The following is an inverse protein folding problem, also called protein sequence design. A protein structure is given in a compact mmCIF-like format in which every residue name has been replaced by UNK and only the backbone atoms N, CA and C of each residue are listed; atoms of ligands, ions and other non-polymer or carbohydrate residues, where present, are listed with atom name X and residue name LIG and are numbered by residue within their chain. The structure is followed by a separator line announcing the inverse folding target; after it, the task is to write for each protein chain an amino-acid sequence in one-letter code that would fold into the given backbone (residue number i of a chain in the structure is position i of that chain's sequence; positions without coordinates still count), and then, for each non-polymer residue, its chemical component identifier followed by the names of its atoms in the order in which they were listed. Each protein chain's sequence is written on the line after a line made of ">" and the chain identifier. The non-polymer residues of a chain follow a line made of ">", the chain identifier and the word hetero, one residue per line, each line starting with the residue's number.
data_IF_005465389062
#
_entry.id   IF_005465389062
#
_cell.length_a   1.000
_cell.length_b   1.000
_cell.length_c   1.000
_cell.angle_alpha   90.00
_cell.angle_beta   90.00
_cell.angle_gamma   90.00
#
_symmetry.space_group_name_H-M   'P 1'
#
loop_
_entity.id
_entity.type
_entity.pdbx_description
1 polymer ?
#
# COMPACT_ATOMS: atom_id res chain seq x y z
N UNK A 1 5.00 26.00 -13.38
CA UNK A 1 4.08 25.01 -12.45
C UNK A 1 4.28 24.40 -13.81
N UNK A 2 5.02 23.11 -13.66
CA UNK A 2 5.24 21.83 -14.36
C UNK A 2 3.86 20.97 -14.15
N UNK A 3 2.60 20.78 -14.96
CA UNK A 3 2.00 20.19 -14.29
C UNK A 3 2.06 18.61 -13.85
N UNK A 4 1.92 17.63 -13.17
CA UNK A 4 2.60 16.41 -13.36
C UNK A 4 1.42 15.39 -13.83
N UNK A 5 2.04 14.66 -14.70
CA UNK A 5 1.68 13.89 -15.78
C UNK A 5 0.97 12.83 -15.07
N UNK A 6 -0.33 12.97 -15.08
CA UNK A 6 -1.40 11.74 -14.18
C UNK A 6 -2.01 11.15 -15.36
N UNK A 7 -1.71 11.30 -16.66
CA UNK A 7 -2.62 10.83 -17.38
C UNK A 7 -2.96 9.27 -17.83
N UNK A 8 -1.97 8.71 -17.05
CA UNK A 8 -1.36 7.12 -17.50
C UNK A 8 -2.12 6.79 -16.05
N UNK A 9 -2.65 7.47 -14.85
CA UNK A 9 -2.44 7.02 -13.83
C UNK A 9 -4.56 6.84 -13.26
N UNK A 10 -4.19 5.57 -12.80
CA UNK A 10 -5.79 5.37 -11.90
C UNK A 10 -5.94 5.52 -10.44
N UNK A 11 -6.75 5.49 -9.96
CA UNK A 11 -6.62 5.73 -7.99
C UNK A 11 -8.39 5.13 -8.38
N UNK A 12 -8.02 3.40 -7.51
CA UNK A 12 -9.36 2.86 -7.44
C UNK A 12 -9.77 2.00 -5.72
N UNK A 13 -11.04 1.82 -5.45
CA UNK A 13 -11.49 1.23 -4.29
C UNK A 13 -11.53 0.15 -4.26
N UNK A 14 -10.78 -0.70 -3.89
CA UNK A 14 -10.75 -2.26 -3.55
C UNK A 14 -11.37 -2.75 -1.93
N UNK A 15 -13.09 -3.42 -2.01
CA UNK A 15 -12.88 -3.72 -0.98
C UNK A 15 -12.44 -5.39 -0.11
N UNK A 16 -11.98 -5.12 0.82
CA UNK A 16 -11.00 -6.65 0.59
C UNK A 16 -11.68 -6.78 2.03
N UNK A 17 -12.05 -8.39 2.40
CA UNK A 17 -11.62 -9.13 3.08
C UNK A 17 -10.49 -9.11 4.53
N UNK A 18 -10.37 -9.25 5.37
CA UNK A 18 -9.21 -10.16 6.11
C UNK A 18 -8.65 -11.29 5.76
N UNK A 19 -9.37 -11.86 5.16
CA UNK A 19 -9.07 -13.57 4.21
C UNK A 19 -8.64 -13.15 3.37
N UNK A 20 -8.71 -12.10 2.37
CA UNK A 20 -7.94 -11.76 0.82
C UNK A 20 -6.93 -10.80 1.46
N UNK A 21 -6.81 -10.26 2.68
CA UNK A 21 -5.48 -8.91 2.59
C UNK A 21 -3.73 -9.90 2.43
N UNK A 22 -3.72 -11.51 2.67
CA UNK A 22 -2.30 -11.67 2.28
C UNK A 22 -2.53 -11.75 0.58
N UNK A 23 -4.39 -12.42 -0.22
CA UNK A 23 -3.51 -12.70 -1.92
C UNK A 23 -3.64 -10.87 -2.07
N UNK A 24 -4.09 -10.08 -1.72
CA UNK A 24 -4.03 -8.57 -1.91
C UNK A 24 -2.72 -8.33 -2.11
N UNK A 25 -1.89 -8.61 -0.83
CA UNK A 25 -0.60 -8.01 -1.14
C UNK A 25 0.29 -8.81 -1.69
N UNK A 26 0.09 -10.10 -2.37
CA UNK A 26 0.80 -11.06 -3.15
C UNK A 26 0.69 -10.51 -4.63
N UNK A 27 -0.12 -9.58 -4.76
CA UNK A 27 -0.65 -8.87 -6.25
C UNK A 27 -0.03 -7.34 -6.00
N UNK A 28 -0.48 -7.17 -4.93
CA UNK A 28 1.05 -5.77 -5.15
C UNK A 28 2.07 -6.06 -5.48
N UNK A 29 2.77 -7.20 -4.43
CA UNK A 29 4.22 -7.68 -4.60
C UNK A 29 4.40 -8.17 -6.36
N UNK A 30 3.12 -8.79 -6.60
CA UNK A 30 3.53 -8.99 -8.26
C UNK A 30 3.55 -7.86 -9.05
N UNK A 31 3.44 -6.22 -8.90
CA UNK A 31 3.37 -5.36 -9.03
C UNK A 31 1.96 -4.84 -10.09
N UNK A 32 0.78 -5.05 -9.17
CA UNK A 32 -0.56 -5.05 -9.81
C UNK A 32 -1.00 -3.55 -9.60
N UNK A 33 -0.10 -2.98 -9.03
CA UNK A 33 -0.40 -1.53 -8.34
C UNK A 33 1.22 -0.80 -7.81
N UNK A 34 1.40 0.01 -7.97
CA UNK A 34 2.37 1.41 -7.66
C UNK A 34 2.28 1.80 -6.39
N UNK A 35 1.13 1.63 -5.98
CA UNK A 35 1.49 2.64 -4.50
C UNK A 35 -0.08 1.92 -4.03
N UNK A 36 0.01 1.71 -2.55
CA UNK A 36 -1.85 1.63 -2.16
C UNK A 36 -1.93 2.62 -0.43
N UNK A 37 -3.53 2.48 -0.79
CA UNK A 37 -3.93 3.36 0.73
C UNK A 37 -4.62 2.39 1.32
N UNK A 38 -4.06 1.91 2.76
CA UNK A 38 -4.83 1.21 3.67
C UNK A 38 -5.73 1.98 4.53
N UNK A 39 -6.89 1.39 4.89
CA UNK A 39 -7.93 1.70 5.90
C UNK A 39 -8.23 0.42 6.96
N UNK A 40 -9.22 1.37 7.79
CA UNK A 40 -10.02 0.17 8.65
C UNK A 40 -10.45 -1.05 8.09
N UNK A 41 -10.21 -2.07 8.29
CA UNK A 41 -10.14 -2.83 9.95
C UNK A 41 -8.55 -2.90 9.43
N UNK A 42 -7.50 -3.21 8.01
CA UNK A 42 -6.43 -3.44 7.65
C UNK A 42 -5.00 -2.21 8.28
N UNK A 43 -5.43 -1.91 8.53
CA UNK A 43 -4.00 -0.38 8.87
C UNK A 43 -3.06 -0.79 9.70
N UNK A 44 -3.55 -1.91 10.39
CA UNK A 44 -2.41 -2.43 11.56
C UNK A 44 -1.95 -3.93 11.15
N UNK A 45 -2.73 -4.87 10.68
CA UNK A 45 -2.17 -6.38 10.27
C UNK A 45 -2.05 -6.46 8.95
N UNK A 46 -1.88 -4.90 8.03
CA UNK A 46 -1.02 -4.89 6.77
C UNK A 46 0.23 -4.67 6.70
N UNK A 47 0.87 -3.99 8.04
CA UNK A 47 1.93 -3.98 8.46
C UNK A 47 2.68 -5.26 8.52
N UNK A 48 2.16 -6.37 8.35
CA UNK A 48 3.08 -7.67 8.63
C UNK A 48 3.49 -8.05 7.12
N UNK A 49 2.90 -7.25 5.76
CA UNK A 49 3.62 -7.56 4.77
C UNK A 49 4.33 -6.52 4.04
N UNK A 50 5.25 -5.77 4.49
CA UNK A 50 5.83 -4.75 4.43
C UNK A 50 7.35 -5.00 4.37
N UNK A 51 8.29 -4.72 3.85
CA UNK A 51 9.24 -4.65 4.06
C UNK A 51 10.02 -4.02 5.06
N UNK A 52 9.78 -2.59 5.14
CA UNK A 52 10.45 -1.50 5.55
C UNK A 52 8.69 -0.69 6.22
N UNK A 53 9.71 -0.05 7.52
CA UNK A 53 8.29 0.48 8.04
C UNK A 53 9.54 2.24 7.93
N UNK A 54 8.54 3.29 7.44
CA UNK A 54 9.14 4.56 8.47
C UNK A 54 8.84 4.18 10.07
N UNK A 55 9.71 5.58 10.46
CA UNK A 55 10.12 5.81 11.64
C UNK A 55 8.53 5.89 12.54
N UNK A 56 7.70 6.97 11.68
CA UNK A 56 6.62 6.95 12.15
C UNK A 56 5.73 6.44 12.04
N UNK A 57 5.86 5.19 11.15
CA UNK A 57 4.75 3.82 11.70
C UNK A 57 5.20 2.94 12.48
N UNK A 58 6.56 2.68 12.78
CA UNK A 58 7.07 2.21 14.04
C UNK A 58 6.45 2.40 15.56
N UNK A 59 6.36 3.84 15.30
CA UNK A 59 6.11 4.34 16.99
C UNK A 59 4.51 4.61 16.75
N UNK A 60 3.76 4.29 15.85
CA UNK A 60 2.09 4.58 15.77
C UNK A 60 1.84 2.81 15.49
N UNK A 61 2.27 2.04 15.04
CA UNK A 61 2.02 0.76 14.68
C UNK A 61 1.15 0.31 14.06
N UNK A 62 0.78 1.99 12.77
CA UNK A 62 -0.34 1.56 12.00
C UNK A 62 0.00 2.54 10.42
N UNK A 63 -0.21 2.15 9.63
CA UNK A 63 0.15 3.03 8.31
C UNK A 63 -0.90 3.23 7.65
N UNK A 64 -1.22 4.31 6.93
CA UNK A 64 -1.73 4.58 5.52
C UNK A 64 -1.62 4.53 4.65
N UNK A 65 -0.35 4.62 4.10
CA UNK A 65 0.18 4.40 2.37
C UNK A 65 1.59 3.18 2.54
N UNK A 66 1.08 2.67 1.38
CA UNK A 66 2.22 1.94 1.22
C UNK A 66 2.35 2.07 -0.15
N UNK A 67 4.08 1.84 -0.56
CA UNK A 67 4.42 2.11 -2.04
C UNK A 67 5.47 1.14 -2.20
N UNK A 68 5.30 0.66 -3.56
CA UNK A 68 6.53 -0.02 -4.32
C UNK A 68 7.89 0.47 -4.12
N UNK A 69 9.16 0.33 -3.30
CA UNK A 69 10.05 0.52 -3.00
C UNK A 69 11.04 -0.04 -4.18
N UNK A 70 10.74 0.51 -5.70
CA UNK A 70 11.71 0.07 -6.83
C UNK A 70 13.20 -0.03 -5.99
N UNK A 71 13.79 -1.83 -6.06
CA UNK A 71 15.27 -1.41 -6.31
C UNK A 71 15.42 -0.80 -7.40
N UNK A 72 16.66 0.10 -6.89
CA UNK A 72 17.37 1.38 -7.78
C UNK A 72 18.76 0.79 -8.47
#
# INVERSE_FOLDING_TARGET
>A
MIPFNLEDCTYEKNDISSEELSSFFDAFKAGAFDGINITIPHKEHGLEFVDELDESVKILGNAIVLQEKGTV
#
